data_IF_027587586181
#
_entry.id   IF_027587586181
#
_cell.length_a   1.000
_cell.length_b   1.000
_cell.length_c   1.000
_cell.angle_alpha   90.00
_cell.angle_beta   90.00
_cell.angle_gamma   90.00
#
_symmetry.space_group_name_H-M   'P 1'
#
loop_
_entity.id
_entity.type
_entity.pdbx_description
1 polymer ?
#
# COMPACT_ATOMS: atom_id res chain seq x y z
N UNK A 1 -17.34 -1.66 -36.00
CA UNK A 1 -17.02 -2.28 -35.09
C UNK A 1 -16.36 -3.20 -35.18
N UNK A 2 -16.82 -4.29 -35.62
CA UNK A 2 -15.84 -5.60 -36.28
C UNK A 2 -14.39 -5.41 -36.42
N UNK A 3 -14.96 -4.80 -37.88
CA UNK A 3 -13.41 -4.38 -38.72
C UNK A 3 -12.09 -3.72 -37.61
N UNK A 4 -12.91 -2.70 -36.97
CA UNK A 4 -11.83 -2.32 -35.68
C UNK A 4 -11.59 -3.44 -34.64
N UNK A 5 -11.83 -4.23 -34.25
CA UNK A 5 -11.65 -5.62 -33.70
C UNK A 5 -10.75 -6.17 -34.41
N UNK A 6 -10.76 -6.80 -35.39
CA UNK A 6 -9.82 -7.65 -36.28
C UNK A 6 -8.59 -6.60 -36.61
N UNK A 7 -8.49 -5.90 -36.52
CA UNK A 7 -6.94 -4.91 -36.86
C UNK A 7 -6.36 -4.84 -35.28
N UNK A 8 -7.40 -4.51 -34.57
CA UNK A 8 -7.19 -4.21 -33.06
C UNK A 8 -6.00 -6.06 -32.63
N UNK A 9 -6.94 -7.05 -32.91
CA UNK A 9 -6.47 -8.72 -32.75
C UNK A 9 -5.41 -8.75 -33.16
N UNK A 10 -5.38 -8.35 -34.84
CA UNK A 10 -3.93 -8.60 -35.75
C UNK A 10 -2.65 -7.66 -35.17
N UNK A 11 -3.36 -6.57 -34.83
CA UNK A 11 -2.10 -5.90 -34.19
C UNK A 11 -1.48 -6.45 -32.82
N UNK A 12 -2.28 -7.45 -32.00
CA UNK A 12 -2.02 -8.06 -30.67
C UNK A 12 -1.14 -8.90 -30.87
N UNK A 13 -1.47 -9.51 -32.02
CA UNK A 13 -0.91 -10.93 -32.61
C UNK A 13 -1.76 -12.23 -32.27
N UNK A 14 -3.20 -12.01 -32.13
CA UNK A 14 -4.70 -12.62 -31.97
C UNK A 14 -5.65 -13.38 -33.37
N UNK A 15 -5.80 -14.54 -32.99
CA UNK A 15 -7.03 -14.48 -34.25
C UNK A 15 -7.70 -13.23 -34.67
N UNK A 16 -7.85 -13.00 -35.57
CA UNK A 16 -8.85 -11.45 -36.22
C UNK A 16 -10.31 -12.22 -36.24
N UNK A 17 -10.94 -12.49 -35.42
CA UNK A 17 -12.53 -12.87 -35.64
C UNK A 17 -13.29 -11.82 -35.60
N UNK A 18 -13.01 -10.63 -35.16
CA UNK A 18 -13.44 -9.47 -34.62
C UNK A 18 -14.45 -9.49 -33.78
N UNK A 19 -14.39 -10.81 -32.33
CA UNK A 19 -15.13 -10.47 -31.42
C UNK A 19 -14.33 -10.24 -30.32
N UNK A 20 -14.12 -9.55 -29.23
CA UNK A 20 -13.21 -8.89 -28.17
C UNK A 20 -13.89 -9.94 -27.28
N UNK A 21 -13.24 -11.14 -26.84
CA UNK A 21 -13.02 -11.79 -26.02
C UNK A 21 -12.26 -12.02 -25.07
N UNK A 22 -12.04 -13.20 -23.86
CA UNK A 22 -11.29 -12.82 -22.94
C UNK A 22 -9.79 -12.77 -23.53
N UNK A 23 -9.10 -13.35 -24.55
CA UNK A 23 -8.12 -13.37 -24.88
C UNK A 23 -7.92 -11.98 -25.41
N UNK A 24 -8.69 -11.32 -26.06
CA UNK A 24 -8.32 -9.85 -26.75
C UNK A 24 -8.26 -8.91 -25.21
N UNK A 25 -9.47 -9.01 -24.82
CA UNK A 25 -8.95 -8.56 -23.56
C UNK A 25 -7.80 -7.97 -22.59
N UNK A 26 -7.05 -9.99 -22.49
CA UNK A 26 -5.77 -9.68 -21.83
C UNK A 26 -4.91 -9.29 -22.70
N UNK A 27 -4.66 -9.58 -23.81
CA UNK A 27 -3.44 -8.98 -24.92
C UNK A 27 -3.99 -7.55 -24.81
N UNK A 28 -4.49 -6.58 -24.61
CA UNK A 28 -5.40 -5.47 -24.70
C UNK A 28 -4.66 -4.65 -23.29
N UNK A 29 -4.95 -5.61 -22.37
CA UNK A 29 -4.22 -5.18 -20.55
C UNK A 29 -2.85 -5.27 -21.26
N UNK A 30 -2.17 -6.60 -21.03
CA UNK A 30 -0.64 -6.36 -21.49
C UNK A 30 0.02 -5.09 -22.13
N UNK A 31 -0.44 -5.22 -23.70
CA UNK A 31 0.08 -4.23 -24.68
C UNK A 31 -0.18 -2.73 -24.19
N UNK A 32 -0.94 -2.30 -23.14
CA UNK A 32 -1.80 -1.23 -22.52
C UNK A 32 -0.67 -0.60 -21.56
N UNK A 33 -0.21 -1.91 -20.82
CA UNK A 33 0.56 -1.93 -19.20
C UNK A 33 -0.64 -1.47 -18.23
N UNK A 34 -2.07 -2.52 -18.30
CA UNK A 34 -3.13 -2.13 -17.87
C UNK A 34 -2.72 -3.27 -17.18
N UNK A 35 -2.12 -3.33 -15.56
CA UNK A 35 -2.20 -4.30 -14.73
C UNK A 35 -3.38 -4.63 -14.09
N UNK A 36 -4.47 -5.56 -14.19
CA UNK A 36 -4.81 -6.16 -13.17
C UNK A 36 -4.17 -5.70 -12.07
N UNK A 37 -5.12 -5.45 -10.57
CA UNK A 37 -4.10 -5.41 -9.30
C UNK A 37 -4.19 -7.30 -9.12
N UNK A 38 -3.34 -7.35 -8.93
CA UNK A 38 -2.76 -9.32 -8.78
C UNK A 38 -3.25 -9.66 -7.74
N UNK A 39 -4.00 -9.10 -6.77
CA UNK A 39 -5.20 -9.35 -5.70
C UNK A 39 -5.57 -8.03 -5.23
N UNK A 40 -6.90 -8.10 -5.24
CA UNK A 40 -7.57 -7.43 -4.49
C UNK A 40 -7.70 -7.97 -2.99
N UNK A 41 -6.55 -6.87 -2.32
CA UNK A 41 -6.15 -7.59 -0.84
C UNK A 41 -7.98 -7.44 -0.11
N UNK A 42 -7.92 -8.67 0.86
CA UNK A 42 -9.46 -8.70 1.91
C UNK A 42 -9.77 -7.68 2.55
N UNK A 43 -11.11 -7.41 2.35
CA UNK A 43 -11.86 -6.32 3.28
C UNK A 43 -11.36 -6.59 4.56
N UNK A 44 -11.12 -5.28 5.49
CA UNK A 44 -10.77 -5.27 7.01
C UNK A 44 -11.93 -6.41 7.78
N UNK A 45 -13.09 -6.37 7.08
CA UNK A 45 -14.13 -7.54 7.71
C UNK A 45 -13.64 -8.73 7.31
N UNK A 46 -13.38 -9.26 6.58
CA UNK A 46 -12.57 -10.32 6.29
C UNK A 46 -11.08 -10.51 6.66
N UNK A 47 -10.22 -9.44 7.13
CA UNK A 47 -9.05 -10.04 7.65
C UNK A 47 -9.61 -10.24 9.39
N UNK A 48 -10.38 -9.20 9.60
CA UNK A 48 -10.87 -9.71 11.24
C UNK A 48 -11.75 -10.92 11.83
N UNK A 49 -11.98 -11.68 10.29
CA UNK A 49 -12.52 -12.55 10.47
C UNK A 49 -11.73 -13.94 10.90
N UNK A 50 -10.46 -13.46 10.67
CA UNK A 50 -9.58 -14.22 11.04
C UNK A 50 -9.90 -15.68 9.59
N UNK A 51 -10.68 -15.48 8.69
CA UNK A 51 -10.64 -15.77 7.37
C UNK A 51 -10.00 -16.10 6.33
N UNK A 52 -9.48 -14.49 6.17
CA UNK A 52 -8.60 -13.94 5.14
C UNK A 52 -7.35 -14.58 4.82
N UNK A 53 -6.63 -14.61 4.02
CA UNK A 53 -5.16 -15.03 3.67
C UNK A 53 -3.98 -14.57 5.05
N UNK A 54 -4.38 -13.68 5.77
CA UNK A 54 -3.35 -12.93 6.19
C UNK A 54 -3.33 -14.03 7.90
N UNK A 55 -4.59 -15.07 7.75
CA UNK A 55 -4.89 -15.89 8.77
C UNK A 55 -5.00 -14.99 10.21
N UNK A 56 -4.60 -15.10 11.28
CA UNK A 56 -5.01 -14.51 12.43
C UNK A 56 -4.05 -13.54 13.23
N UNK A 57 -4.93 -12.53 13.89
CA UNK A 57 -3.58 -11.38 14.14
C UNK A 57 -2.91 -11.91 15.27
N UNK A 58 -1.40 -11.41 15.27
CA UNK A 58 -1.11 -11.99 16.20
C UNK A 58 -0.16 -13.18 15.88
N UNK A 59 -0.39 -13.55 14.66
CA UNK A 59 -0.17 -15.05 14.48
C UNK A 59 1.65 -14.89 13.96
N UNK A 60 3.26 -14.75 14.41
CA UNK A 60 4.25 -14.73 14.68
C UNK A 60 4.73 -15.61 13.14
N UNK A 61 3.61 -16.99 12.90
CA UNK A 61 4.60 -17.96 11.95
C UNK A 61 4.08 -17.35 10.26
N UNK A 62 3.22 -16.29 10.58
CA UNK A 62 3.16 -15.41 8.98
C UNK A 62 4.07 -13.93 8.90
N UNK A 63 4.68 -13.95 9.99
CA UNK A 63 5.40 -12.58 10.43
C UNK A 63 6.97 -12.92 9.65
N UNK A 64 7.68 -11.73 8.85
CA UNK A 64 8.97 -11.77 8.42
C UNK A 64 9.46 -10.43 8.78
N UNK A 65 10.93 -10.23 8.72
CA UNK A 65 11.77 -8.77 8.55
C UNK A 65 11.83 -8.65 6.89
N UNK A 66 11.49 -7.23 6.55
CA UNK A 66 12.41 -6.81 5.65
C UNK A 66 13.42 -5.86 5.55
N UNK A 67 14.40 -5.39 4.84
CA UNK A 67 15.61 -4.22 4.89
C UNK A 67 14.96 -3.51 4.16
N UNK A 68 14.67 -2.07 4.97
CA UNK A 68 14.20 -1.11 4.10
C UNK A 68 15.34 -0.41 3.62
N UNK A 69 15.15 -0.36 1.94
CA UNK A 69 15.32 0.72 1.02
C UNK A 69 16.32 1.66 1.63
N UNK A 70 15.79 2.46 2.66
CA UNK A 70 16.36 3.99 3.43
C UNK A 70 16.36 3.21 4.49
N UNK A 71 16.65 4.16 5.15
CA UNK A 71 17.28 3.94 6.55
C UNK A 71 15.92 5.00 7.18
N UNK A 72 15.10 4.50 8.32
CA UNK A 72 13.93 5.38 9.08
C UNK A 72 14.44 5.88 10.14
N UNK A 73 14.26 6.95 10.64
CA UNK A 73 13.88 7.29 12.33
C UNK A 73 12.42 6.73 13.28
N UNK A 74 13.04 6.77 14.20
CA UNK A 74 10.99 6.37 15.22
C UNK A 74 10.78 7.42 15.20
N UNK A 75 9.60 7.81 14.68
CA UNK A 75 8.90 9.32 14.71
C UNK A 75 8.65 9.63 16.09
N UNK A 76 8.80 8.68 17.49
CA UNK A 76 8.95 9.44 18.81
C UNK A 76 10.24 9.52 19.19
N UNK A 77 10.96 9.15 18.73
CA UNK A 77 12.45 9.05 19.43
C UNK A 77 13.66 9.34 17.85
N UNK A 78 13.70 10.39 17.21
CA UNK A 78 14.09 10.59 16.01
C UNK A 78 15.31 10.50 15.99
N UNK A 79 16.51 10.23 17.23
CA UNK A 79 17.86 10.01 16.86
C UNK A 79 17.92 8.32 17.17
N UNK A 80 17.15 7.47 17.13
CA UNK A 80 16.97 6.17 16.94
C UNK A 80 16.49 6.10 15.53
N UNK A 81 17.43 5.09 14.64
CA UNK A 81 17.23 5.14 13.30
C UNK A 81 16.90 3.19 13.57
N UNK A 82 15.88 3.02 12.37
CA UNK A 82 15.29 1.94 12.07
C UNK A 82 15.56 1.07 10.44
N UNK A 83 16.45 0.02 10.14
CA UNK A 83 16.60 -0.57 9.14
C UNK A 83 16.50 -1.51 8.38
N UNK A 84 15.28 -1.74 9.60
CA UNK A 84 14.56 -3.21 9.60
C UNK A 84 13.24 -2.83 10.13
N UNK A 85 12.11 -3.76 8.67
CA UNK A 85 10.47 -3.86 9.18
C UNK A 85 10.02 -4.93 9.20
N UNK A 86 9.17 -5.34 10.78
CA UNK A 86 8.13 -6.36 10.73
C UNK A 86 7.01 -6.27 10.22
N UNK A 87 6.79 -7.38 9.26
CA UNK A 87 5.47 -7.08 8.96
C UNK A 87 5.08 -9.01 8.37
N UNK A 88 3.76 -8.70 7.47
CA UNK A 88 3.28 -10.05 7.44
C UNK A 88 4.08 -10.49 5.66
N UNK A 89 4.55 -11.54 5.71
CA UNK A 89 5.16 -12.37 4.59
C UNK A 89 4.23 -12.04 3.31
N UNK A 90 3.52 -12.30 3.22
CA UNK A 90 2.59 -11.63 1.81
C UNK A 90 2.96 -9.70 1.51
N UNK A 91 3.32 -9.26 2.40
CA UNK A 91 3.01 -7.70 2.53
C UNK A 91 4.58 -7.13 2.22
N UNK A 92 5.49 -8.15 2.06
CA UNK A 92 7.10 -7.97 2.32
C UNK A 92 7.22 -7.39 1.07
N UNK A 93 7.37 -7.93 -0.11
CA UNK A 93 7.44 -7.35 -1.61
C UNK A 93 6.83 -6.29 -2.03
N UNK A 94 5.55 -5.94 -2.03
CA UNK A 94 4.47 -5.02 -1.97
C UNK A 94 5.14 -3.41 -1.40
N UNK A 95 5.70 -3.58 0.16
CA UNK A 95 6.42 -3.00 1.52
C UNK A 95 7.71 -1.99 0.42
N UNK A 96 8.49 -3.28 0.05
CA UNK A 96 9.94 -3.49 -0.35
C UNK A 96 9.86 -2.38 -1.73
N UNK A 97 8.76 -2.55 -2.76
CA UNK A 97 8.66 -1.70 -3.58
C UNK A 97 7.65 -0.40 -3.46
N UNK A 98 6.69 -0.04 -2.56
CA UNK A 98 6.44 1.40 -2.31
C UNK A 98 8.08 2.18 -1.62
N UNK A 99 8.89 1.52 -0.66
CA UNK A 99 9.91 2.46 -0.27
C UNK A 99 10.87 2.54 -1.48
N UNK A 100 10.89 1.77 -2.17
CA UNK A 100 11.93 2.03 -3.28
C UNK A 100 11.73 2.68 -3.91
N UNK A 101 10.39 2.64 -4.59
CA UNK A 101 9.55 3.84 -5.34
C UNK A 101 9.84 5.15 -4.54
N UNK A 102 9.60 5.51 -3.72
CA UNK A 102 9.67 6.48 -2.66
C UNK A 102 10.86 7.15 -2.80
N UNK A 103 12.26 6.22 -2.49
CA UNK A 103 13.49 6.58 -2.53
C UNK A 103 13.98 6.94 -3.98
N UNK A 104 13.41 6.18 -5.27
CA UNK A 104 13.77 6.57 -7.02
C UNK A 104 13.58 8.20 -6.57
N UNK A 105 11.90 8.18 -6.34
CA UNK A 105 11.52 9.57 -6.70
C UNK A 105 11.71 10.71 -6.24
N UNK A 106 11.95 10.50 -4.73
CA UNK A 106 12.62 11.82 -3.75
C UNK A 106 13.97 11.79 -3.67
N UNK A 107 14.97 11.06 -3.33
CA UNK A 107 16.08 10.63 -2.42
C UNK A 107 15.92 11.02 -1.19
N UNK A 108 16.82 10.42 -0.79
CA UNK A 108 16.58 10.80 0.71
C UNK A 108 16.67 12.18 1.28
N UNK A 109 17.76 13.34 0.50
CA UNK A 109 17.36 14.65 1.25
C UNK A 109 15.74 15.06 1.49
N UNK A 110 14.92 15.13 0.08
CA UNK A 110 14.05 14.97 -0.06
C UNK A 110 12.75 14.46 1.11
N UNK A 111 13.08 12.96 1.09
CA UNK A 111 12.42 12.18 2.01
C UNK A 111 12.58 12.68 3.64
N UNK A 112 13.91 13.10 4.05
CA UNK A 112 13.90 13.35 5.53
C UNK A 112 13.12 15.13 5.78
N UNK A 113 13.11 16.02 4.52
CA UNK A 113 12.59 17.04 4.40
C UNK A 113 11.35 16.98 5.03
N UNK A 114 10.16 15.69 3.51
CA UNK A 114 8.87 15.33 4.16
C UNK A 114 8.27 14.59 5.40
N UNK A 115 9.89 14.04 5.94
CA UNK A 115 9.51 13.19 7.07
C UNK A 115 8.97 11.95 6.27
N UNK A 116 9.01 11.63 5.52
CA UNK A 116 8.57 9.74 4.77
C UNK A 116 9.85 8.97 5.15
N UNK A 117 10.78 10.13 5.91
CA UNK A 117 11.77 8.35 7.11
C UNK A 117 11.45 8.28 8.49
N UNK A 118 10.03 9.29 8.56
CA UNK A 118 9.48 9.16 10.11
C UNK A 118 8.50 7.89 10.45
N UNK A 119 9.11 6.96 11.19
CA UNK A 119 8.44 5.28 11.22
C UNK A 119 7.36 5.55 12.37
N UNK A 120 6.24 5.30 12.12
CA UNK A 120 5.18 5.37 13.11
C UNK A 120 4.81 3.33 13.60
N UNK A 121 5.36 2.53 12.91
CA UNK A 121 5.13 1.17 13.23
C UNK A 121 4.29 0.36 11.86
N UNK A 122 4.81 -0.99 12.06
CA UNK A 122 3.91 -1.66 11.36
C UNK A 122 3.02 -2.90 11.92
N UNK A 123 4.39 -3.69 12.70
CA UNK A 123 3.26 -4.31 13.48
C UNK A 123 3.15 -4.62 14.91
N UNK A 124 2.02 -4.47 15.40
CA UNK A 124 1.66 -4.34 16.67
C UNK A 124 0.30 -4.80 17.17
N UNK A 125 0.29 -6.10 17.89
CA UNK A 125 -0.93 -7.12 18.25
C UNK A 125 -1.45 -6.24 19.38
N UNK A 126 -2.54 -4.91 18.57
CA UNK A 126 -3.35 -4.59 19.72
C UNK A 126 -5.06 -4.16 19.31
N UNK A 127 -5.89 -3.65 19.85
CA UNK A 127 -7.13 -3.03 19.46
C UNK A 127 -6.97 -1.51 19.07
N UNK A 128 -7.52 -1.56 18.01
CA UNK A 128 -7.78 -0.11 18.01
C UNK A 128 -7.96 0.85 18.82
N UNK A 129 -7.88 2.03 18.67
CA UNK A 129 -7.35 3.28 19.69
C UNK A 129 -8.99 3.59 19.84
N UNK A 130 -9.60 3.48 21.36
CA UNK A 130 -10.99 4.02 21.19
C UNK A 130 -11.98 2.99 20.84
N UNK A 131 -11.71 1.65 20.10
CA UNK A 131 -12.34 0.84 19.91
C UNK A 131 -12.50 -0.74 20.28
N UNK A 132 -13.49 -1.46 19.89
CA UNK A 132 -12.88 -2.85 20.62
C UNK A 132 -12.86 -3.67 19.53
N UNK A 133 -12.59 -3.44 18.26
CA UNK A 133 -12.16 -4.00 17.22
C UNK A 133 -10.49 -4.03 17.23
N UNK A 134 -10.02 -5.33 16.13
CA UNK A 134 -8.85 -5.03 16.21
C UNK A 134 -8.22 -4.77 15.31
N UNK A 135 -6.81 -3.96 15.24
CA UNK A 135 -5.62 -3.36 14.03
C UNK A 135 -5.33 -4.08 13.05
N UNK A 136 -5.64 -2.85 12.25
CA UNK A 136 -4.83 -3.93 10.98
C UNK A 136 -3.03 -3.77 11.37
N UNK A 137 -2.68 -2.89 12.19
CA UNK A 137 -0.90 -3.48 12.92
C UNK A 137 -1.01 -4.64 13.38
N UNK A 138 -2.15 -5.24 13.70
CA UNK A 138 -2.02 -7.01 14.43
C UNK A 138 -1.72 -7.95 13.38
N UNK A 139 -2.29 -7.77 12.20
CA UNK A 139 -1.48 -8.66 11.34
C UNK A 139 -0.09 -8.05 10.47
N UNK A 140 0.22 -7.14 10.72
CA UNK A 140 1.73 -6.40 9.90
C UNK A 140 1.35 -6.42 8.75
N UNK A 141 0.42 -5.91 8.11
CA UNK A 141 -0.13 -5.49 7.09
C UNK A 141 -0.71 -4.09 6.90
N UNK A 142 -0.62 -2.92 7.83
CA UNK A 142 -0.35 -1.55 7.88
C UNK A 142 0.86 -1.09 8.37
N UNK A 143 1.02 0.16 7.89
CA UNK A 143 2.40 1.29 8.49
C UNK A 143 1.35 2.54 8.96
N UNK A 144 1.96 2.79 9.58
CA UNK A 144 2.22 4.70 10.29
C UNK A 144 3.27 5.04 9.94
N UNK A 145 3.24 6.42 9.11
CA UNK A 145 4.01 7.24 8.63
C UNK A 145 3.77 8.73 9.48
N UNK A 146 4.83 9.27 10.13
CA UNK A 146 4.87 10.74 10.68
C UNK A 146 3.22 10.54 11.27
N UNK A 147 3.41 10.06 12.48
CA UNK A 147 2.30 10.02 12.98
C UNK A 147 1.81 11.39 13.85
N UNK A 148 3.38 11.73 14.49
CA UNK A 148 3.07 13.43 15.46
C UNK A 148 1.80 14.78 14.37
N UNK A 149 2.26 14.71 12.93
CA UNK A 149 1.62 15.83 12.22
C UNK A 149 0.69 15.08 11.34
N UNK A 150 0.01 13.65 11.52
CA UNK A 150 -1.15 13.38 10.50
C UNK A 150 -1.56 12.23 11.01
N UNK A 151 -1.93 12.14 12.63
CA UNK A 151 -2.22 11.07 13.69
C UNK A 151 -3.99 11.41 13.54
N UNK A 152 -4.58 9.97 14.14
CA UNK A 152 -5.79 9.56 13.86
C UNK A 152 -7.14 10.32 13.66
N UNK A 153 -7.44 11.50 14.39
CA UNK A 153 -8.28 13.07 13.91
C UNK A 153 -7.77 14.69 13.18
N UNK A 154 -6.65 14.66 13.02
CA UNK A 154 -6.00 15.11 12.09
C UNK A 154 -6.42 15.00 10.40
N UNK A 155 -7.51 15.42 10.02
CA UNK A 155 -8.01 16.04 8.64
C UNK A 155 -7.17 16.64 7.48
N UNK A 156 -7.13 16.42 6.52
CA UNK A 156 -6.97 17.54 5.70
C UNK A 156 -7.78 18.85 5.61
N UNK A 157 -7.00 19.72 5.51
CA UNK A 157 -5.32 19.91 5.17
C UNK A 157 -4.37 20.17 5.66
N UNK A 158 -4.98 19.51 7.54
CA UNK A 158 -3.98 19.95 8.44
C UNK A 158 -2.82 18.66 8.24
N UNK A 159 -3.23 17.66 8.20
CA UNK A 159 -3.16 16.70 8.05
C UNK A 159 -1.26 16.86 6.99
N UNK A 160 -0.01 16.79 7.20
CA UNK A 160 0.81 17.17 6.29
C UNK A 160 1.14 16.20 5.07
N UNK A 161 0.47 15.30 5.21
CA UNK A 161 0.15 14.20 4.55
C UNK A 161 -0.52 13.76 3.09
N UNK A 162 -1.91 15.13 3.22
CA UNK A 162 -2.62 15.26 2.53
C UNK A 162 -1.84 16.35 1.31
N UNK A 163 -1.00 17.10 1.61
CA UNK A 163 -0.51 18.05 0.54
C UNK A 163 0.38 17.02 -0.66
N UNK A 164 -0.21 18.18 -1.54
CA UNK A 164 0.16 18.04 -2.91
C UNK A 164 1.84 17.28 -3.10
N UNK A 165 2.77 17.42 -2.21
CA UNK A 165 4.20 16.88 -2.44
C UNK A 165 4.12 15.62 -1.91
N UNK A 166 2.80 15.16 -1.43
CA UNK A 166 2.68 13.53 -0.88
C UNK A 166 1.99 12.70 -2.40
N UNK A 167 1.81 13.25 -3.01
CA UNK A 167 1.15 12.79 -4.68
C UNK A 167 1.95 11.61 -4.98
N UNK A 168 3.28 11.86 -5.32
CA UNK A 168 3.89 10.65 -5.57
C UNK A 168 3.77 9.26 -4.67
N UNK A 169 4.34 9.39 -3.53
CA UNK A 169 4.50 8.70 -2.29
C UNK A 169 3.22 7.80 -2.58
N UNK A 170 1.08 8.59 -2.44
CA UNK A 170 0.40 7.39 -2.32
C UNK A 170 0.02 6.98 -3.54
N UNK A 171 0.81 7.40 -4.40
CA UNK A 171 0.39 6.94 -5.84
C UNK A 171 1.04 5.41 -5.92
N UNK A 172 2.75 5.07 -5.37
CA UNK A 172 3.07 3.80 -5.01
C UNK A 172 2.49 3.21 -4.04
N UNK A 173 1.68 4.00 -2.82
CA UNK A 173 1.38 2.99 -1.94
C UNK A 173 0.00 2.33 -2.69
N UNK A 174 -0.84 3.61 -3.58
CA UNK A 174 -2.16 2.62 -4.04
C UNK A 174 -2.16 1.66 -5.45
N UNK A 175 -0.62 2.00 -6.02
CA UNK A 175 -0.21 1.18 -6.99
C UNK A 175 0.13 -0.64 -6.84
N UNK A 176 0.63 -0.64 -5.07
CA UNK A 176 0.71 -1.88 -4.57
C UNK A 176 -1.12 -2.23 -4.08
N UNK A 177 -2.15 -1.69 -3.77
CA UNK A 177 -3.10 -1.82 -4.04
C UNK A 177 -3.68 -1.20 -2.19
N UNK A 178 -2.79 -0.61 -1.65
CA UNK A 178 -2.74 -0.76 -0.63
C UNK A 178 -3.95 0.57 -0.04
N UNK A 179 -4.84 0.77 0.72
CA UNK A 179 -5.34 1.48 1.12
C UNK A 179 -4.91 2.63 2.23
N UNK A 180 -5.26 4.28 1.99
CA UNK A 180 -5.01 5.54 3.14
C UNK A 180 -6.17 5.40 3.41
N UNK A 181 -6.30 5.31 4.81
CA UNK A 181 -7.74 5.82 5.39
C UNK A 181 -8.00 7.17 5.29
N UNK A 182 -6.68 8.58 5.17
CA UNK A 182 -6.89 9.53 4.77
C UNK A 182 -7.14 10.09 3.67
N UNK A 183 -6.63 9.57 2.56
CA UNK A 183 -7.29 9.61 1.30
C UNK A 183 -8.59 9.01 0.59
N UNK A 184 -9.00 8.18 1.72
CA UNK A 184 -10.28 7.27 1.23
C UNK A 184 -11.29 7.94 2.15
N UNK A 185 -11.39 8.48 3.25
CA UNK A 185 -12.20 8.41 4.15
C UNK A 185 -12.03 10.42 5.11
N UNK A 186 -10.70 11.19 4.67
CA UNK A 186 -10.04 11.96 5.45
C UNK A 186 -10.04 11.57 6.87
N UNK A 187 -9.30 10.63 7.46
CA UNK A 187 -8.94 10.42 8.96
C UNK A 187 -7.65 9.57 8.73
N UNK A 188 -6.86 9.66 10.08
CA UNK A 188 -5.68 8.84 10.20
C UNK A 188 -5.00 8.88 9.49
N UNK A 189 -4.20 10.00 8.10
CA UNK A 189 -3.57 10.57 7.33
C UNK A 189 -1.87 9.43 7.32
N UNK A 190 -1.74 9.07 8.48
CA UNK A 190 -0.73 8.69 8.86
C UNK A 190 -0.64 7.31 8.19
N UNK A 191 -1.85 6.45 8.49
CA UNK A 191 -1.92 4.97 7.91
C UNK A 191 -2.31 4.86 6.59
N UNK A 192 -1.53 3.79 6.06
CA UNK A 192 -2.24 2.70 5.28
C UNK A 192 -2.02 0.99 5.40
N UNK A 193 -2.80 0.62 4.76
CA UNK A 193 -3.14 -1.06 4.75
C UNK A 193 -3.49 -1.69 3.70
N UNK A 194 -2.58 -2.53 3.79
CA UNK A 194 -3.06 -3.84 2.83
C UNK A 194 -4.67 -4.74 3.38
N UNK A 195 -5.41 -3.99 3.14
CA UNK A 195 -6.94 -4.28 3.60
C UNK A 195 -7.63 -2.96 2.41
N UNK A 196 -8.80 -3.66 2.40
CA UNK A 196 -9.92 -2.83 1.55
C UNK A 196 -10.62 -2.37 2.53
N UNK A 197 -11.53 -1.55 2.70
CA UNK A 197 -12.31 -0.28 4.02
C UNK A 197 -14.10 -1.12 3.75
#
# INVERSE_FOLDING_TARGET
>A
MKEHWKLIQQHLGLDADGIPGPRTAQALMEKLGIRQPEHSWPSQEEVRSGKSVFGRAGDESNMTSIRLPYIMRLAWERNTTVSTMRCHKLVAEPLLRIFRATLDHYGMEKIRELGLDLYGGCFNNRSIIGGKATSMHAWGIAVDMDPDRNGLNIPAPKAVLSGPEYAAFWQFVEAEGAVSLGRARDYDWMHFQFATL
#
